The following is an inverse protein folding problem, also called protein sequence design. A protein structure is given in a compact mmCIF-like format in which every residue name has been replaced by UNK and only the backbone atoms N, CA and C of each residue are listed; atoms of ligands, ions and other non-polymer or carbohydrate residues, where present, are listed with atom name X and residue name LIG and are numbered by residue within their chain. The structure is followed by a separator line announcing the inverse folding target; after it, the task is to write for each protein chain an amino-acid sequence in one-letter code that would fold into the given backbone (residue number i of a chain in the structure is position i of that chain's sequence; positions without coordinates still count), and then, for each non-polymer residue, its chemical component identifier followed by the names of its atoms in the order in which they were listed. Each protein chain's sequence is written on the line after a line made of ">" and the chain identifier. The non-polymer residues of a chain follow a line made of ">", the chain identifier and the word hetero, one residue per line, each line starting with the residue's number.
data_IF_493368872668
#
_entry.id   IF_493368872668
#
_cell.length_a   1.000
_cell.length_b   1.000
_cell.length_c   1.000
_cell.angle_alpha   90.00
_cell.angle_beta   90.00
_cell.angle_gamma   90.00
#
_symmetry.space_group_name_H-M   'P 1'
#
loop_
_entity.id
_entity.type
_entity.pdbx_description
1 polymer ?
#
# COMPACT_ATOMS: atom_id res chain seq x y z
N UNK A 1 6.98 -27.28 3.91
CA UNK A 1 6.57 -25.76 3.35
C UNK A 1 6.93 -25.69 2.44
N UNK A 2 5.73 -24.55 1.76
CA UNK A 2 6.30 -23.78 0.73
C UNK A 2 6.52 -22.52 0.33
N UNK A 3 7.85 -21.92 -0.42
CA UNK A 3 7.68 -20.65 0.01
C UNK A 3 6.92 -20.38 -1.14
N UNK A 4 5.92 -19.19 -0.56
CA UNK A 4 4.90 -18.02 -1.19
C UNK A 4 4.91 -16.80 -1.60
N UNK A 5 6.61 -16.50 -1.72
CA UNK A 5 6.91 -14.90 -1.97
C UNK A 5 8.52 -14.85 -2.83
N UNK A 6 8.74 -14.71 -3.66
CA UNK A 6 9.98 -14.58 -4.24
C UNK A 6 9.82 -13.27 -4.82
N UNK A 7 11.63 -12.58 -4.94
CA UNK A 7 12.11 -11.01 -5.45
C UNK A 7 13.03 -10.56 -4.55
N UNK A 8 13.61 -9.43 -4.94
CA UNK A 8 14.27 -8.55 -4.11
C UNK A 8 13.58 -7.63 -3.42
N UNK A 9 12.46 -7.71 -2.64
CA UNK A 9 11.74 -7.62 -1.98
C UNK A 9 11.68 -7.94 -0.82
N UNK A 10 11.07 -6.97 0.88
CA UNK A 10 10.76 -7.47 1.85
C UNK A 10 9.72 -8.04 2.24
N UNK A 11 8.93 -9.09 2.45
CA UNK A 11 7.38 -9.23 3.21
C UNK A 11 8.01 -8.41 4.93
N UNK A 12 6.60 -7.14 4.84
CA UNK A 12 6.63 -6.93 6.50
C UNK A 12 5.63 -7.15 7.49
N UNK A 13 4.25 -7.47 6.31
CA UNK A 13 3.16 -8.09 7.31
C UNK A 13 2.07 -9.33 6.24
N UNK A 14 1.83 -10.01 7.36
CA UNK A 14 0.65 -10.74 6.79
C UNK A 14 -0.87 -10.45 7.49
N UNK A 15 -1.67 -9.85 5.89
CA UNK A 15 -3.08 -8.78 6.77
C UNK A 15 -4.14 -9.91 6.29
N UNK A 16 -4.25 -10.74 5.62
CA UNK A 16 -5.39 -11.56 6.25
C UNK A 16 -5.45 -12.91 4.74
N UNK A 17 -6.45 -13.83 5.24
CA UNK A 17 -6.31 -15.05 3.89
C UNK A 17 -7.76 -14.78 3.28
N UNK A 18 -8.02 -14.66 2.05
CA UNK A 18 -9.13 -14.55 1.17
C UNK A 18 -9.28 -15.71 0.09
N UNK A 19 -10.05 -16.89 0.26
CA UNK A 19 -10.12 -17.73 -0.71
C UNK A 19 -8.79 -18.61 -0.39
N UNK A 20 -8.19 -18.40 -1.30
CA UNK A 20 -7.12 -19.22 -1.89
C UNK A 20 -5.88 -18.41 -2.29
N UNK A 21 -5.67 -17.04 -1.13
CA UNK A 21 -4.87 -16.08 -1.66
C UNK A 21 -4.56 -15.73 -0.26
N UNK A 22 -3.55 -15.24 0.08
CA UNK A 22 -3.08 -14.13 1.17
C UNK A 22 -2.60 -13.03 0.41
N UNK A 23 -3.41 -11.85 1.56
CA UNK A 23 -2.74 -10.49 1.28
C UNK A 23 -2.12 -10.04 2.34
N UNK A 24 -0.92 -9.68 2.02
CA UNK A 24 0.68 -8.77 2.69
C UNK A 24 0.79 -8.03 2.32
N UNK A 25 1.79 -7.18 2.72
CA UNK A 25 2.72 -5.88 3.02
C UNK A 25 3.93 -6.04 2.64
N UNK A 26 4.56 -5.33 1.92
CA UNK A 26 6.21 -5.77 1.11
C UNK A 26 6.24 -4.28 0.82
N UNK A 27 7.96 -4.17 0.95
CA UNK A 27 8.63 -3.28 -0.16
C UNK A 27 8.24 -3.32 -1.50
N UNK A 28 8.18 -1.90 -2.02
CA UNK A 28 8.63 -1.80 -3.63
C UNK A 28 9.92 -2.29 -4.00
N UNK A 29 10.14 -2.03 -5.31
CA UNK A 29 11.56 -2.85 -5.94
C UNK A 29 12.35 -1.68 -5.46
N UNK A 30 12.37 -0.32 -5.23
CA UNK A 30 13.68 0.31 -4.66
C UNK A 30 13.40 0.70 -3.23
N UNK A 31 12.70 -0.72 -2.44
CA UNK A 31 13.17 -0.07 -1.26
C UNK A 31 12.38 0.87 -0.30
N UNK A 32 11.94 1.85 -1.05
CA UNK A 32 11.51 3.42 -0.68
C UNK A 32 9.95 3.14 -0.03
N UNK A 33 9.22 2.32 -0.50
CA UNK A 33 7.56 2.33 -0.50
C UNK A 33 7.02 1.16 0.33
N UNK A 34 6.18 1.07 0.63
CA UNK A 34 5.49 0.13 1.79
C UNK A 34 4.05 -0.26 0.34
N UNK A 35 3.86 -1.42 -0.03
CA UNK A 35 2.86 -1.60 -0.97
C UNK A 35 1.80 -3.01 -0.59
N UNK A 36 0.77 -3.22 -1.07
CA UNK A 36 -0.19 -4.54 -0.89
C UNK A 36 0.58 -5.21 -1.75
N UNK A 37 0.10 -6.46 -1.50
CA UNK A 37 0.52 -7.73 -2.35
C UNK A 37 -0.59 -8.38 -2.12
N UNK A 38 -1.37 -9.14 -3.16
CA UNK A 38 -1.88 -10.66 -3.33
C UNK A 38 -1.16 -11.88 -3.75
N UNK A 39 -0.70 -12.64 -2.89
CA UNK A 39 0.05 -14.03 -3.12
C UNK A 39 -1.23 -15.58 -3.02
N UNK A 40 -1.04 -16.07 -3.90
CA UNK A 40 -1.90 -17.51 -4.11
C UNK A 40 -1.19 -18.11 -3.26
N UNK A 41 -1.76 -19.18 -2.33
CA UNK A 41 -1.37 -20.43 -1.87
C UNK A 41 -0.58 -21.40 -2.58
N UNK A 42 -1.22 -21.97 -3.08
CA UNK A 42 -0.75 -22.71 -4.67
C UNK A 42 0.92 -22.32 -5.56
N UNK A 43 0.68 -21.10 -5.61
CA UNK A 43 1.69 -20.78 -6.40
C UNK A 43 2.94 -19.38 -5.90
N UNK A 44 3.96 -19.62 -5.85
CA UNK A 44 4.72 -18.18 -5.29
C UNK A 44 4.46 -17.01 -6.17
N UNK A 45 3.75 -16.64 -6.62
CA UNK A 45 3.10 -15.61 -7.43
C UNK A 45 2.75 -14.67 -6.87
N UNK A 46 3.10 -13.31 -6.45
CA UNK A 46 2.44 -12.35 -5.69
C UNK A 46 2.33 -10.86 -6.57
N UNK A 47 1.13 -10.61 -6.42
CA UNK A 47 0.74 -9.31 -7.87
C UNK A 47 0.29 -8.26 -6.39
N UNK A 48 0.78 -7.39 -7.00
CA UNK A 48 0.87 -5.98 -6.27
C UNK A 48 -1.04 -5.45 -6.54
N UNK A 49 -1.15 -4.91 -5.69
CA UNK A 49 -2.75 -4.77 -5.92
C UNK A 49 -3.05 -3.23 -5.25
N UNK A 50 -1.78 -2.42 -4.55
CA UNK A 50 -2.03 -1.08 -4.53
C UNK A 50 -1.47 -0.56 -5.80
N UNK A 51 -2.63 0.93 -6.02
CA UNK A 51 -1.95 1.54 -7.27
C UNK A 51 -1.12 2.82 -7.22
N UNK A 52 -1.62 3.05 -5.50
CA UNK A 52 -0.53 4.71 -5.39
C UNK A 52 0.52 4.70 -5.04
N UNK A 53 1.41 5.36 -5.67
CA UNK A 53 2.80 5.10 -4.79
C UNK A 53 2.96 5.86 -2.88
N UNK A 54 3.70 4.85 -2.21
CA UNK A 54 4.04 5.63 -1.16
C UNK A 54 3.72 4.55 -0.24
N UNK A 55 3.39 4.87 1.05
CA UNK A 55 3.49 3.84 2.55
C UNK A 55 2.20 3.61 3.02
N UNK A 56 1.35 2.50 2.58
CA UNK A 56 0.62 1.42 2.78
C UNK A 56 0.54 1.03 4.17
N UNK A 57 -0.83 1.22 4.94
CA UNK A 57 -1.33 0.41 5.82
C UNK A 57 -2.40 0.31 5.89
N UNK A 58 -2.43 -1.40 6.01
CA UNK A 58 -3.97 -1.92 5.74
C UNK A 58 -4.71 -3.11 6.65
N UNK A 59 -6.02 -2.79 6.38
CA UNK A 59 -6.22 -3.74 7.90
C UNK A 59 -7.64 -4.16 6.75
N UNK A 60 -7.71 -5.36 7.05
CA UNK A 60 -8.61 -6.12 6.36
C UNK A 60 -9.63 -6.50 7.13
N UNK A 61 -11.13 -7.07 6.99
CA UNK A 61 -11.94 -7.61 7.42
C UNK A 61 -11.84 -8.91 7.61
N UNK A 62 -12.99 -10.01 8.91
CA UNK A 62 -12.81 -11.27 8.82
C UNK A 62 -12.49 -12.37 7.55
N UNK A 63 -13.03 -11.85 6.59
CA UNK A 63 -12.40 -12.90 5.60
C UNK A 63 -11.97 -12.51 4.50
N UNK A 64 -11.12 -11.21 4.84
CA UNK A 64 -9.99 -10.59 3.64
C UNK A 64 -10.58 -10.25 2.44
N UNK A 65 -11.99 -10.40 2.38
CA UNK A 65 -12.97 -9.54 0.94
C UNK A 65 -12.47 -8.39 1.11
N UNK A 66 -12.66 -7.54 1.77
CA UNK A 66 -12.63 -6.28 1.79
C UNK A 66 -11.20 -5.69 2.67
N UNK A 67 -11.02 -4.56 2.33
CA UNK A 67 -9.73 -3.73 3.04
C UNK A 67 -10.03 -2.25 3.12
N UNK A 68 -9.52 -1.82 4.56
CA UNK A 68 -8.99 -0.70 4.89
C UNK A 68 -7.57 0.09 4.40
N UNK A 69 -7.56 0.51 3.42
CA UNK A 69 -6.10 1.13 3.41
C UNK A 69 -5.94 2.71 3.17
N UNK A 70 -4.70 3.17 4.82
CA UNK A 70 -4.28 4.25 4.60
C UNK A 70 -2.87 4.78 4.00
N UNK A 71 -3.01 5.24 3.60
CA UNK A 71 -2.10 5.41 2.34
C UNK A 71 -1.36 7.58 2.55
N UNK A 72 0.20 7.32 2.28
CA UNK A 72 0.14 8.68 1.73
C UNK A 72 1.41 8.62 0.61
N UNK A 73 1.86 9.84 0.28
CA UNK A 73 3.23 9.57 -0.57
C UNK A 73 4.07 11.60 -0.53
N UNK A 74 4.78 11.78 -1.09
CA UNK A 74 5.25 13.31 -1.31
C UNK A 74 4.12 14.04 -1.66
N UNK A 75 3.30 13.72 -2.63
CA UNK A 75 2.62 14.47 -3.29
C UNK A 75 0.77 14.32 -2.63
N UNK A 76 0.92 12.94 -2.04
CA UNK A 76 -0.75 12.91 -1.29
C UNK A 76 -0.18 13.41 0.65
N UNK A 77 -0.65 13.58 0.85
CA UNK A 77 -0.73 14.08 2.46
C UNK A 77 -1.56 12.79 3.41
N UNK A 78 -2.09 12.13 2.50
CA UNK A 78 -2.81 11.07 3.23
C UNK A 78 -4.39 10.84 2.89
N UNK A 79 -4.29 9.16 2.32
CA UNK A 79 -5.73 8.95 1.65
C UNK A 79 -6.32 8.04 2.53
N UNK A 80 -7.42 7.62 2.65
CA UNK A 80 -8.21 6.58 3.45
C UNK A 80 -8.78 5.73 2.63
N UNK A 81 -8.98 4.46 2.06
CA UNK A 81 -9.80 3.91 0.78
C UNK A 81 -10.52 2.56 1.32
N UNK A 82 -11.51 2.40 0.81
CA UNK A 82 -12.30 0.97 1.17
C UNK A 82 -12.01 -0.05 -0.17
N UNK A 83 -11.18 -0.95 -0.29
CA UNK A 83 -10.68 -1.20 -1.79
C UNK A 83 -12.18 -3.04 -1.52
N UNK A 84 -11.49 -3.60 -2.50
CA UNK A 84 -12.09 -4.95 -2.27
C UNK A 84 -10.43 -5.90 -2.56
N UNK A 85 -10.80 -7.31 -1.83
CA UNK A 85 -9.50 -7.92 -2.19
C UNK A 85 -8.62 -8.22 -3.36
N UNK A 86 -8.78 -7.52 -4.61
CA UNK A 86 -8.12 -7.63 -6.07
C UNK A 86 -7.66 -6.02 -5.89
N UNK A 87 -7.71 -5.13 -4.79
CA UNK A 87 -7.35 -3.77 -5.18
C UNK A 87 -8.10 -2.77 -5.72
N UNK A 88 -9.48 -2.72 -6.45
CA UNK A 88 -10.38 -2.15 -6.73
C UNK A 88 -11.13 -1.23 -5.55
N UNK A 89 -10.70 0.05 -5.77
CA UNK A 89 -10.85 1.08 -4.88
C UNK A 89 -12.63 1.09 -5.06
N UNK A 90 -13.58 0.95 -4.13
CA UNK A 90 -15.00 0.82 -4.31
C UNK A 90 -15.53 2.07 -3.72
N UNK A 91 -14.56 2.80 -2.80
CA UNK A 91 -14.58 4.12 -1.59
C UNK A 91 -13.62 4.48 -1.27
N UNK A 92 -13.09 6.33 -1.64
CA UNK A 92 -12.75 7.13 -0.57
C UNK A 92 -13.00 7.51 0.90
N UNK A 93 -12.73 7.08 2.04
CA UNK A 93 -13.29 7.06 3.05
C UNK A 93 -13.06 8.60 3.90
N UNK A 94 -11.11 8.83 3.05
CA UNK A 94 -10.97 10.15 3.49
C UNK A 94 -10.25 10.69 2.68
N UNK A 95 -9.61 12.03 2.57
CA UNK A 95 -8.87 12.55 1.79
C UNK A 95 -8.04 14.01 2.09
N UNK A 96 -6.82 13.95 2.70
CA UNK A 96 -6.72 14.67 3.93
C UNK A 96 -6.67 16.23 2.24
N UNK A 97 -6.05 17.25 2.57
CA UNK A 97 -6.11 18.62 2.36
C UNK A 97 -4.74 18.99 2.54
N UNK A 98 -4.09 19.14 1.65
CA UNK A 98 -2.44 19.16 1.79
C UNK A 98 -2.78 21.11 1.72
N UNK A 99 -2.20 21.24 3.19
CA UNK A 99 -1.65 22.68 3.49
C UNK A 99 -0.12 22.63 2.78
N UNK A 100 -0.14 23.36 1.91
CA UNK A 100 1.03 23.45 1.29
C UNK A 100 1.59 25.00 1.36
N UNK A 101 1.77 25.02 2.42
CA UNK A 101 2.73 26.25 2.86
C UNK A 101 3.99 26.23 3.11
N UNK A 102 4.88 24.83 3.41
CA UNK A 102 5.69 24.54 3.50
C UNK A 102 7.01 24.36 2.64
N UNK A 103 6.60 24.32 1.32
CA UNK A 103 7.40 24.36 0.10
C UNK A 103 7.39 25.13 -0.16
N UNK A 104 6.90 26.69 -0.11
CA UNK A 104 7.49 27.77 -0.41
C UNK A 104 9.04 28.67 0.35
N UNK A 105 8.92 27.76 1.43
CA UNK A 105 10.00 28.32 2.26
C UNK A 105 11.50 28.13 1.87
N UNK A 106 11.38 27.54 1.53
CA UNK A 106 12.92 26.17 1.12
C UNK A 106 13.26 27.01 0.09
N UNK A 107 12.64 27.18 -1.06
CA UNK A 107 13.27 28.15 -2.26
C UNK A 107 13.43 29.29 -2.35
N UNK A 108 13.35 30.02 -1.05
CA UNK A 108 13.63 31.83 -0.72
C UNK A 108 15.03 31.54 -0.37
N UNK A 109 15.41 30.57 0.09
CA UNK A 109 16.82 30.83 1.16
C UNK A 109 18.11 30.35 0.27
N UNK A 110 18.57 30.17 -1.02
CA UNK A 110 19.56 29.90 -1.78
C UNK A 110 19.35 31.08 -3.25
N UNK A 111 20.02 31.92 -3.20
CA UNK A 111 20.62 32.57 -3.93
C UNK A 111 22.04 33.35 -3.30
N UNK A 112 23.12 32.89 -4.08
CA UNK A 112 24.45 33.65 -3.85
C UNK A 112 24.68 34.69 -3.55
#
# INVERSE_FOLDING_TARGET
>A
MNQVTKGKWVVKDFIAFTGNSIILTGTHKDALETQVFRSTIKAPRSTMISKAEGMHRVQANYNGRFLIDSYNSLQNPGTIELLDHTGKSMRTLLQSKTHLRIQKLHKRNYTP
#
